data_IF_071286473655
#
_entry.id   IF_071286473655
#
_cell.length_a   1.000
_cell.length_b   1.000
_cell.length_c   1.000
_cell.angle_alpha   90.00
_cell.angle_beta   90.00
_cell.angle_gamma   90.00
#
_symmetry.space_group_name_H-M   'P 1'
#
loop_
_entity.id
_entity.type
_entity.pdbx_description
1 polymer ?
#
# COMPACT_ATOMS: atom_id res chain seq x y z
N UNK A 1 2.33 -14.62 24.60
CA UNK A 1 0.55 -14.78 23.38
C UNK A 1 0.44 -13.19 23.09
N UNK A 2 1.47 -12.79 22.07
CA UNK A 2 1.01 -11.42 21.45
C UNK A 2 1.79 -11.17 20.03
N UNK A 3 2.76 -12.50 19.45
CA UNK A 3 3.50 -12.24 18.41
C UNK A 3 2.57 -12.32 16.63
N UNK A 4 1.14 -12.43 17.18
CA UNK A 4 0.31 -12.41 16.22
C UNK A 4 -0.13 -10.61 15.84
N UNK A 5 -0.46 -9.49 16.71
CA UNK A 5 -0.51 -8.40 16.82
C UNK A 5 0.64 -7.79 17.03
N UNK A 6 2.42 -8.42 17.08
CA UNK A 6 3.24 -7.61 17.15
C UNK A 6 3.06 -7.33 15.14
N UNK A 7 3.73 -8.87 14.56
CA UNK A 7 3.64 -8.92 13.20
C UNK A 7 2.75 -8.29 12.53
N UNK A 8 1.43 -8.08 12.95
CA UNK A 8 0.66 -6.88 11.93
C UNK A 8 0.43 -5.49 12.45
N UNK A 9 0.97 -5.06 13.35
CA UNK A 9 1.44 -3.77 13.94
C UNK A 9 2.69 -3.41 13.06
N UNK A 10 3.25 -3.96 13.02
CA UNK A 10 4.85 -3.68 12.48
C UNK A 10 4.41 -3.88 11.16
N UNK A 11 4.28 -4.88 10.07
CA UNK A 11 3.83 -4.59 9.04
C UNK A 11 2.97 -3.50 8.16
N UNK A 12 1.98 -3.47 9.61
CA UNK A 12 0.69 -2.12 9.00
C UNK A 12 1.87 -0.73 9.27
N UNK A 13 2.38 -0.37 10.03
CA UNK A 13 3.29 0.63 10.11
C UNK A 13 4.56 0.82 8.83
N UNK A 14 5.26 -0.59 8.74
CA UNK A 14 5.72 -0.52 7.58
C UNK A 14 5.29 0.01 6.06
N UNK A 15 4.43 -0.81 5.80
CA UNK A 15 3.36 -0.45 5.01
C UNK A 15 2.82 1.07 5.06
N UNK A 16 2.30 1.56 5.70
CA UNK A 16 2.16 3.31 6.45
C UNK A 16 3.47 3.87 5.72
N UNK A 17 4.17 3.66 6.34
CA UNK A 17 5.96 4.58 5.91
C UNK A 17 6.31 4.23 4.31
N UNK A 18 6.54 2.68 3.74
CA UNK A 18 6.01 2.89 2.46
C UNK A 18 5.36 3.44 1.84
N UNK A 19 4.33 3.82 1.86
CA UNK A 19 3.53 4.56 1.50
C UNK A 19 3.65 6.02 0.74
N UNK A 20 3.89 6.37 2.37
CA UNK A 20 4.19 7.89 2.60
C UNK A 20 5.67 8.12 2.03
N UNK A 21 6.44 7.20 1.38
CA UNK A 21 7.41 7.85 0.79
C UNK A 21 7.34 7.67 -0.68
N UNK A 22 6.08 6.74 -0.82
CA UNK A 22 5.64 7.21 -2.31
C UNK A 22 4.58 7.78 -2.91
N UNK A 23 3.92 8.19 -1.95
CA UNK A 23 3.10 9.58 -2.35
C UNK A 23 3.54 10.73 -3.01
N UNK A 24 4.43 11.19 -3.30
CA UNK A 24 4.48 12.17 -3.86
C UNK A 24 4.62 11.70 -5.33
N UNK A 25 4.67 10.42 -5.20
CA UNK A 25 4.98 10.18 -7.15
C UNK A 25 3.47 9.41 -7.43
N UNK A 26 3.35 8.64 -6.68
CA UNK A 26 1.55 8.28 -7.05
C UNK A 26 0.69 9.71 -7.06
N UNK A 27 0.93 10.99 -6.53
CA UNK A 27 -0.06 11.64 -6.63
C UNK A 27 0.76 12.83 -7.88
N UNK A 28 1.78 13.03 -8.69
CA UNK A 28 2.17 13.17 -9.55
C UNK A 28 1.53 12.00 -10.73
N UNK A 29 1.83 10.87 -10.56
CA UNK A 29 1.50 10.20 -11.84
C UNK A 29 0.15 10.37 -11.68
N UNK A 30 -0.97 10.25 -11.08
CA UNK A 30 -2.30 10.46 -11.17
C UNK A 30 -2.52 11.97 -11.80
N UNK A 31 -2.04 13.06 -11.55
CA UNK A 31 -2.30 14.61 -12.17
C UNK A 31 -1.92 14.36 -13.87
N UNK A 32 -0.52 13.50 -13.63
CA UNK A 32 -0.35 13.38 -15.28
C UNK A 32 -1.80 12.96 -16.15
N UNK A 33 -1.88 10.94 -15.07
CA UNK A 33 -2.53 10.86 -16.06
C UNK A 33 -4.13 10.89 -16.39
N UNK A 34 -4.75 12.11 -15.06
CA UNK A 34 -6.11 12.58 -15.35
C UNK A 34 -5.80 13.80 -16.48
N UNK A 35 -4.87 14.23 -17.07
CA UNK A 35 -4.83 15.17 -18.00
C UNK A 35 -5.28 16.57 -17.16
N UNK A 36 -4.63 16.49 -16.36
CA UNK A 36 -4.63 17.95 -15.24
C UNK A 36 -4.29 18.90 -15.64
N UNK A 37 -5.23 19.57 -16.52
CA UNK A 37 -5.04 21.06 -17.34
C UNK A 37 -3.78 22.11 -16.96
N UNK A 38 -3.26 22.25 -15.45
CA UNK A 38 -2.19 22.59 -14.77
C UNK A 38 -0.99 22.07 -15.31
N UNK A 39 -0.85 20.55 -15.02
CA UNK A 39 0.34 19.78 -15.23
C UNK A 39 0.23 18.79 -16.46
N UNK A 40 -0.65 18.91 -17.58
CA UNK A 40 -0.49 17.71 -18.67
C UNK A 40 0.66 18.23 -18.98
N UNK A 41 1.17 19.24 -19.56
CA UNK A 41 2.14 19.12 -20.46
C UNK A 41 3.71 19.19 -19.89
N UNK A 42 3.72 18.77 -18.64
CA UNK A 42 4.97 18.55 -17.57
C UNK A 42 5.06 17.34 -17.58
N UNK A 43 6.79 17.27 -18.04
CA UNK A 43 7.25 15.65 -17.79
C UNK A 43 7.10 15.45 -16.02
N UNK A 44 7.37 14.31 -15.79
CA UNK A 44 7.30 13.69 -14.09
C UNK A 44 8.39 14.26 -13.01
N UNK A 45 9.51 14.58 -13.34
CA UNK A 45 10.35 15.66 -12.75
C UNK A 45 10.12 16.89 -12.52
N UNK A 46 9.19 17.96 -13.62
CA UNK A 46 8.78 19.20 -13.99
C UNK A 46 7.16 19.59 -12.80
N UNK A 47 6.49 18.14 -12.97
CA UNK A 47 5.52 18.11 -12.16
C UNK A 47 5.82 17.99 -10.20
N UNK A 48 6.89 17.02 -10.30
CA UNK A 48 7.43 17.13 -8.98
C UNK A 48 7.92 18.25 -7.96
N UNK A 49 8.45 19.15 -8.77
CA UNK A 49 9.07 20.55 -8.90
C UNK A 49 7.54 21.69 -8.91
N UNK A 50 6.21 21.25 -9.61
CA UNK A 50 5.70 22.64 -9.83
C UNK A 50 4.63 22.14 -9.10
N UNK A 51 4.69 20.66 -8.39
CA UNK A 51 3.40 21.01 -7.23
C UNK A 51 3.49 21.34 -5.81
N UNK A 52 5.15 21.44 -5.20
CA UNK A 52 4.88 22.50 -3.79
C UNK A 52 5.52 23.59 -4.74
N UNK A 53 5.57 24.21 -5.44
CA UNK A 53 5.87 25.68 -5.96
C UNK A 53 4.00 25.98 -5.70
N UNK A 54 3.39 25.54 -6.67
CA UNK A 54 2.05 26.19 -6.66
C UNK A 54 0.96 25.39 -5.15
N UNK A 55 1.03 24.40 -4.59
CA UNK A 55 0.10 23.86 -3.83
C UNK A 55 1.44 23.92 -2.45
N UNK A 56 1.99 24.10 -2.55
CA UNK A 56 3.28 23.87 -1.01
C UNK A 56 3.59 22.53 -0.79
N UNK A 57 4.38 21.70 -0.06
CA UNK A 57 5.39 20.53 0.32
C UNK A 57 4.01 19.82 0.55
N UNK A 58 3.20 19.97 1.19
CA UNK A 58 1.70 19.40 1.17
C UNK A 58 0.69 18.99 0.63
N UNK A 59 0.79 19.72 -0.70
CA UNK A 59 0.08 19.43 -2.08
C UNK A 59 0.55 17.89 -2.84
N UNK A 60 1.93 17.35 -2.39
CA UNK A 60 2.06 16.57 -3.25
C UNK A 60 1.79 14.86 -2.49
N UNK A 61 1.07 15.68 -1.05
CA UNK A 61 0.66 14.18 -0.25
C UNK A 61 -0.81 14.13 -0.37
N UNK A 62 -1.81 15.50 -0.97
CA UNK A 62 -3.15 15.15 -1.03
C UNK A 62 -3.67 14.23 -1.61
N UNK A 63 -4.65 13.91 -1.01
CA UNK A 63 -6.00 12.36 -1.08
C UNK A 63 -4.67 11.07 -0.48
N UNK A 64 -3.17 11.34 0.00
CA UNK A 64 -2.71 10.11 0.96
C UNK A 64 -3.50 9.63 2.16
N UNK A 65 -3.93 10.73 3.12
CA UNK A 65 -4.92 10.39 3.96
C UNK A 65 -5.90 9.19 3.68
N UNK A 66 -7.06 9.26 2.13
CA UNK A 66 -8.11 8.90 2.22
C UNK A 66 -7.30 7.81 1.44
N UNK A 67 -6.27 7.32 1.02
CA UNK A 67 -5.52 6.52 0.40
C UNK A 67 -5.10 5.49 1.83
N UNK A 68 -4.86 5.83 2.85
CA UNK A 68 -4.54 5.12 4.23
C UNK A 68 -5.34 4.48 4.67
N UNK A 69 -6.66 5.07 4.76
CA UNK A 69 -8.28 4.69 5.04
C UNK A 69 -8.89 3.41 4.52
N UNK A 70 -8.45 3.47 3.17
CA UNK A 70 -9.13 2.21 2.31
C UNK A 70 -7.43 0.86 2.69
N UNK A 71 -6.08 1.19 2.87
CA UNK A 71 -5.68 0.30 2.62
C UNK A 71 -5.51 -0.34 4.10
N UNK A 72 -5.70 0.46 5.28
CA UNK A 72 -5.72 -0.31 6.68
C UNK A 72 -6.74 -1.16 6.30
N UNK A 73 -7.71 -1.68 6.49
CA UNK A 73 -8.94 -2.68 6.45
C UNK A 73 -8.60 -3.24 5.23
N UNK A 74 -8.36 -3.29 4.64
CA UNK A 74 -8.03 -4.06 3.39
C UNK A 74 -7.03 -5.20 4.13
N UNK A 75 -5.59 -4.03 3.81
CA UNK A 75 -4.38 -5.49 4.26
C UNK A 75 -4.34 -5.96 5.54
N UNK A 76 -5.52 -5.15 6.81
CA UNK A 76 -6.04 -5.97 8.16
C UNK A 76 -6.90 -7.47 7.46
N UNK A 77 -7.39 -7.50 6.40
CA UNK A 77 -8.50 -8.84 6.12
C UNK A 77 -7.56 -9.87 5.34
N UNK A 78 -7.00 -8.72 4.30
CA UNK A 78 -5.63 -9.92 3.82
C UNK A 78 -5.01 -10.58 5.13
N UNK A 79 -4.23 -10.21 5.52
CA UNK A 79 -3.38 -11.03 6.68
C UNK A 79 -3.79 -11.76 7.32
N UNK A 80 -5.24 -11.39 7.88
CA UNK A 80 -6.13 -12.33 8.65
C UNK A 80 -6.24 -13.38 7.97
N UNK A 81 -7.07 -13.54 6.79
CA UNK A 81 -7.15 -14.41 5.74
C UNK A 81 -6.17 -15.65 5.43
N UNK A 82 -4.54 -14.59 5.32
CA UNK A 82 -3.66 -15.78 5.12
C UNK A 82 -3.61 -16.09 5.90
N UNK A 83 -3.36 -15.61 7.52
CA UNK A 83 -3.07 -16.86 8.55
C UNK A 83 -3.94 -17.87 8.98
N UNK A 84 -5.13 -17.31 8.06
CA UNK A 84 -6.08 -18.27 8.23
C UNK A 84 -6.22 -19.58 7.96
N UNK A 85 -5.68 -19.25 6.58
CA UNK A 85 -5.61 -20.06 5.30
C UNK A 85 -4.02 -20.65 5.40
N UNK A 86 -3.15 -20.09 6.04
CA UNK A 86 -2.08 -20.81 6.09
C UNK A 86 -1.98 -21.94 7.27
N UNK A 87 -2.88 -21.57 8.31
CA UNK A 87 -2.68 -22.71 9.63
C UNK A 87 -3.82 -23.40 8.77
N UNK A 88 -4.56 -23.51 8.28
CA UNK A 88 -5.69 -24.02 7.41
C UNK A 88 -4.68 -25.30 6.68
N UNK A 89 -4.04 -24.87 5.71
CA UNK A 89 -2.93 -25.39 4.51
C UNK A 89 -2.12 -26.55 5.87
N UNK A 90 -1.44 -26.05 6.27
CA UNK A 90 -0.44 -27.05 6.96
C UNK A 90 -1.12 -27.07 7.71
N UNK A 91 -2.03 -27.84 8.36
CA UNK A 91 -2.67 -28.70 9.56
C UNK A 91 -3.31 -29.79 9.08
N UNK A 92 -4.35 -29.41 7.82
CA UNK A 92 -5.16 -29.90 7.14
C UNK A 92 -4.49 -31.07 6.11
N UNK A 93 -3.61 -30.27 5.27
CA UNK A 93 -3.53 -30.83 4.39
C UNK A 93 -1.71 -31.78 4.49
N UNK A 94 -0.73 -30.92 5.52
CA UNK A 94 0.79 -31.45 5.34
C UNK A 94 1.41 -31.02 4.86
N UNK A 95 0.68 -30.09 3.78
CA UNK A 95 2.22 -29.59 2.80
C UNK A 95 2.73 -28.11 3.52
N UNK A 96 4.17 -28.61 3.70
CA UNK A 96 5.32 -27.71 4.33
C UNK A 96 6.01 -27.29 3.12
N UNK A 97 5.79 -26.47 2.48
CA UNK A 97 6.74 -25.77 1.20
C UNK A 97 6.19 -24.44 0.41
N UNK A 98 7.11 -23.88 0.10
CA UNK A 98 6.39 -22.70 -1.36
C UNK A 98 5.41 -22.53 -1.33
N UNK A 99 5.25 -23.37 -2.23
CA UNK A 99 3.70 -23.89 -2.67
C UNK A 99 2.26 -23.64 -1.84
N UNK A 100 2.48 -23.83 -0.53
CA UNK A 100 1.53 -23.71 0.12
C UNK A 100 1.44 -22.34 0.44
N UNK A 101 2.47 -21.25 0.67
CA UNK A 101 2.47 -19.41 0.72
C UNK A 101 1.63 -19.10 -0.83
N UNK A 102 2.23 -19.22 -1.57
CA UNK A 102 1.53 -18.86 -2.75
C UNK A 102 0.14 -19.14 -2.78
N UNK A 103 -0.45 -20.48 -2.67
CA UNK A 103 -1.59 -20.81 -2.48
C UNK A 103 -2.66 -20.18 -1.63
N UNK A 104 -1.93 -20.19 0.03
CA UNK A 104 -2.66 -19.17 1.04
C UNK A 104 -2.57 -17.47 0.66
N UNK A 105 -1.75 -16.79 -0.21
CA UNK A 105 -1.13 -15.54 -0.92
C UNK A 105 -2.41 -15.30 -1.90
N UNK A 106 -3.35 -16.64 -2.95
CA UNK A 106 -4.12 -16.15 -4.07
C UNK A 106 -5.64 -16.38 -3.48
N UNK A 107 -5.72 -16.89 -1.93
CA UNK A 107 -6.92 -17.28 -1.58
C UNK A 107 -7.28 -16.09 -0.79
N UNK A 108 -6.48 -14.91 -0.02
CA UNK A 108 -6.82 -14.04 0.79
C UNK A 108 -6.85 -12.25 -0.22
#
# INVERSE_FOLDING_TARGET
>A
DFYWLRSFLAGGIAGCCAKTTVAPLDRVKVLLQAHNHHYKHLGVFSALRAVPQKEGYLGLYKGNGAMMIRIFPYGAIQFMAFEHYKTLITTKLGVSGHVHRLMAGSMA
#
